data_IF_794297733960
#
_entry.id   IF_794297733960
#
_cell.length_a   1.000
_cell.length_b   1.000
_cell.length_c   1.000
_cell.angle_alpha   90.00
_cell.angle_beta   90.00
_cell.angle_gamma   90.00
#
_symmetry.space_group_name_H-M   'P 1'
#
loop_
_entity.id
_entity.type
_entity.pdbx_description
1 polymer ?
#
# COMPACT_ATOMS: atom_id res chain seq x y z
N UNK A 1 3.88 14.24 -28.66
CA UNK A 1 3.91 13.92 -26.81
C UNK A 1 3.73 13.06 -27.10
N UNK A 2 4.59 12.53 -25.61
CA UNK A 2 4.49 11.15 -24.83
C UNK A 2 3.16 10.40 -24.44
N UNK A 3 2.23 9.64 -23.96
CA UNK A 3 0.69 9.38 -23.65
C UNK A 3 0.91 9.60 -22.17
N UNK A 4 2.14 10.15 -21.55
CA UNK A 4 2.11 10.80 -20.12
C UNK A 4 1.63 11.41 -20.00
N UNK A 5 2.48 12.63 -21.00
CA UNK A 5 2.67 14.13 -21.11
C UNK A 5 1.08 14.75 -20.43
N UNK A 6 0.68 13.82 -22.00
CA UNK A 6 -1.07 14.05 -22.19
C UNK A 6 -1.86 13.72 -21.33
N UNK A 7 -1.32 12.97 -19.91
CA UNK A 7 -2.51 12.66 -19.08
C UNK A 7 -2.30 13.62 -17.98
N UNK A 8 -1.04 14.00 -18.14
CA UNK A 8 -0.64 14.99 -17.07
C UNK A 8 -0.84 16.15 -17.21
N UNK A 9 -0.74 16.75 -18.93
CA UNK A 9 -1.98 17.71 -19.21
C UNK A 9 -3.33 17.58 -18.65
N UNK A 10 -3.76 16.87 -19.06
CA UNK A 10 -5.56 16.85 -18.99
C UNK A 10 -5.48 16.73 -16.79
N UNK A 11 -4.87 16.13 -16.56
CA UNK A 11 -4.74 16.19 -15.08
C UNK A 11 -4.89 17.79 -14.54
N UNK A 12 -4.03 18.07 -14.49
CA UNK A 12 -3.73 19.76 -14.72
C UNK A 12 -4.75 20.61 -15.03
N UNK A 13 -6.12 20.53 -16.00
CA UNK A 13 -6.87 21.49 -16.12
C UNK A 13 -8.36 20.65 -15.33
N UNK A 14 -8.18 19.93 -14.50
CA UNK A 14 -9.37 19.65 -13.82
C UNK A 14 -10.17 20.43 -12.65
N UNK A 15 -10.78 20.72 -12.72
CA UNK A 15 -11.50 21.08 -11.37
C UNK A 15 -10.96 20.49 -9.90
N UNK A 16 -10.38 21.13 -8.80
CA UNK A 16 -10.06 20.38 -7.77
C UNK A 16 -10.30 20.15 -7.08
N UNK A 17 -12.43 19.51 -7.18
CA UNK A 17 -12.81 18.26 -6.88
C UNK A 17 -12.40 16.88 -7.33
N UNK A 18 -11.97 17.00 -8.80
CA UNK A 18 -11.87 15.69 -9.49
C UNK A 18 -10.50 15.65 -9.39
N UNK A 19 -9.64 16.44 -9.51
CA UNK A 19 -8.24 16.04 -9.20
C UNK A 19 -8.18 15.82 -7.89
N UNK A 20 -8.94 16.27 -6.61
CA UNK A 20 -9.13 15.07 -5.04
C UNK A 20 -9.61 13.22 -5.66
N UNK A 21 -10.56 13.52 -6.25
CA UNK A 21 -11.23 11.87 -6.52
C UNK A 21 -9.68 11.27 -7.01
N UNK A 22 -9.30 12.06 -8.45
CA UNK A 22 -8.06 11.37 -8.94
C UNK A 22 -6.87 10.89 -7.75
N UNK A 23 -7.24 11.48 -7.21
CA UNK A 23 -5.86 11.40 -5.91
C UNK A 23 -5.86 10.17 -4.61
N UNK A 24 -7.44 10.33 -4.69
CA UNK A 24 -8.42 9.15 -3.53
C UNK A 24 -8.49 7.80 -4.62
N UNK A 25 -8.47 7.93 -5.71
CA UNK A 25 -8.59 6.35 -6.20
C UNK A 25 -7.18 6.02 -6.30
N UNK A 26 -6.47 6.61 -6.77
CA UNK A 26 -4.91 6.43 -7.29
C UNK A 26 -4.08 5.83 -5.99
N UNK A 27 -4.63 6.38 -4.81
CA UNK A 27 -4.55 5.90 -3.26
C UNK A 27 -5.27 4.47 -2.82
N UNK A 28 -6.49 4.23 -3.66
CA UNK A 28 -6.59 3.25 -3.68
C UNK A 28 -6.10 1.93 -4.16
N UNK A 29 -5.97 2.08 -5.47
CA UNK A 29 -4.48 1.94 -6.41
C UNK A 29 -3.19 0.79 -5.91
N UNK A 30 -2.75 2.09 -5.14
CA UNK A 30 -1.77 1.65 -4.30
C UNK A 30 -2.04 0.73 -3.31
N UNK A 31 -2.82 0.85 -2.49
CA UNK A 31 -3.40 0.16 -1.53
C UNK A 31 -4.07 -1.37 -1.67
N UNK A 32 -4.37 -1.63 -3.17
CA UNK A 32 -4.26 -2.97 -3.88
C UNK A 32 -3.17 -3.35 -4.70
N UNK A 33 -2.22 -2.53 -4.79
CA UNK A 33 -1.00 -3.63 -4.98
C UNK A 33 -0.55 -3.82 -3.63
N UNK A 34 -0.19 -2.84 -2.68
CA UNK A 34 0.40 -3.15 -1.71
C UNK A 34 -0.40 -4.18 -0.80
N UNK A 35 -1.18 -4.97 -0.66
CA UNK A 35 -2.17 -6.27 -0.38
C UNK A 35 -1.15 -7.03 -1.10
N UNK A 36 -1.76 -7.15 -2.48
CA UNK A 36 -0.78 -8.09 -3.25
C UNK A 36 0.26 -8.98 -3.13
N UNK A 37 1.34 -7.91 -2.96
CA UNK A 37 2.71 -7.71 -2.70
C UNK A 37 3.01 -7.87 -1.30
N UNK A 38 1.98 -7.68 -0.20
CA UNK A 38 1.94 -8.51 1.38
C UNK A 38 1.29 -9.94 0.94
N UNK A 39 0.73 -10.35 0.45
CA UNK A 39 0.05 -11.97 0.45
C UNK A 39 1.18 -12.68 -0.91
N UNK A 40 2.01 -12.16 -1.31
CA UNK A 40 2.98 -12.74 -1.92
C UNK A 40 4.33 -12.93 -1.21
N UNK A 41 4.79 -11.97 -0.63
CA UNK A 41 5.69 -12.10 0.50
C UNK A 41 5.48 -12.56 1.41
N UNK A 42 3.96 -12.95 1.95
CA UNK A 42 3.63 -14.18 2.76
C UNK A 42 3.70 -15.50 2.52
N UNK A 43 3.34 -15.17 1.17
CA UNK A 43 3.01 -16.64 0.37
C UNK A 43 4.65 -17.35 0.25
N UNK A 44 5.56 -16.33 0.18
CA UNK A 44 7.25 -16.48 -0.10
C UNK A 44 7.99 -16.77 1.31
N UNK A 45 7.19 -16.34 2.58
CA UNK A 45 7.78 -16.82 3.89
C UNK A 45 8.92 -15.52 4.13
N UNK A 46 8.82 -14.30 3.17
CA UNK A 46 9.79 -13.04 3.48
C UNK A 46 8.67 -12.75 4.52
N UNK A 47 8.28 -12.70 5.21
CA UNK A 47 7.61 -12.05 6.34
C UNK A 47 7.60 -13.34 7.49
N UNK A 48 7.80 -14.27 7.63
CA UNK A 48 8.38 -15.51 9.11
C UNK A 48 8.78 -14.88 10.02
N UNK A 49 9.74 -13.46 9.67
CA UNK A 49 10.30 -13.22 11.00
C UNK A 49 9.75 -12.57 11.88
N UNK A 50 8.46 -11.53 11.40
CA UNK A 50 7.48 -11.09 12.11
C UNK A 50 6.48 -12.30 13.12
N UNK A 51 6.21 -13.28 12.55
CA UNK A 51 5.70 -14.62 13.51
C UNK A 51 6.48 -14.84 14.21
N UNK A 52 8.11 -15.35 13.79
CA UNK A 52 8.98 -15.31 14.76
C UNK A 52 8.68 -14.28 16.46
N UNK A 53 9.08 -13.47 15.81
CA UNK A 53 9.49 -12.28 16.86
C UNK A 53 8.26 -11.72 17.57
N UNK A 54 6.89 -12.18 17.12
CA UNK A 54 5.39 -12.22 18.26
C UNK A 54 5.36 -13.28 19.18
N UNK A 55 6.23 -14.59 18.12
CA UNK A 55 5.66 -15.55 19.52
C UNK A 55 7.00 -15.54 20.58
N UNK A 56 8.26 -14.66 19.99
CA UNK A 56 9.43 -14.89 20.96
C UNK A 56 8.87 -13.52 22.21
N UNK A 57 8.29 -12.65 21.47
CA UNK A 57 7.99 -11.32 22.62
C UNK A 57 6.61 -12.15 23.60
N UNK A 58 5.56 -13.45 23.14
CA UNK A 58 4.76 -13.83 23.73
C UNK A 58 5.42 -14.50 24.59
N UNK A 59 6.15 -15.54 24.49
CA UNK A 59 7.36 -16.02 25.46
C UNK A 59 7.53 -15.13 26.23
N UNK A 60 7.85 -13.71 26.52
CA UNK A 60 9.14 -13.03 27.24
C UNK A 60 7.57 -12.24 27.99
N UNK A 61 6.43 -12.41 27.54
CA UNK A 61 5.16 -11.44 27.75
C UNK A 61 5.31 -10.43 28.16
N UNK A 62 6.00 -9.89 27.06
CA UNK A 62 6.52 -8.38 26.26
C UNK A 62 5.43 -7.93 24.87
N UNK A 63 4.54 -9.51 24.33
CA UNK A 63 3.42 -8.97 23.53
C UNK A 63 2.87 -7.90 23.43
N UNK A 64 2.50 -7.02 23.02
CA UNK A 64 1.62 -5.93 23.37
C UNK A 64 0.03 -6.37 22.68
N UNK A 65 -0.77 -5.88 23.63
CA UNK A 65 -2.66 -5.52 23.09
C UNK A 65 -2.71 -4.50 21.91
N UNK A 66 -3.40 -5.20 20.77
CA UNK A 66 -3.78 -4.18 19.93
C UNK A 66 -4.04 -3.41 20.25
#
# INVERSE_FOLDING_TARGET
MSRLAEIQQAILVLPEAEQAQLREWFSELDWERWDRQIEADADEGALDFLVADALEAKEDGTLQEL
#
